data_IF_661927623529
#
_entry.id   IF_661927623529
#
_cell.length_a   1.000
_cell.length_b   1.000
_cell.length_c   1.000
_cell.angle_alpha   90.00
_cell.angle_beta   90.00
_cell.angle_gamma   90.00
#
_symmetry.space_group_name_H-M   'P 1'
#
loop_
_entity.id
_entity.type
_entity.pdbx_description
1 polymer ?
#
# COMPACT_ATOMS: atom_id res chain seq x y z
N UNK A 1 13.29 14.75 3.09
CA UNK A 1 12.23 13.76 3.32
C UNK A 1 11.59 13.79 2.24
N UNK A 2 11.77 12.73 1.10
CA UNK A 2 11.01 12.90 0.13
C UNK A 2 9.84 12.65 -0.01
N UNK A 3 8.74 13.53 -0.09
CA UNK A 3 7.31 13.37 -0.19
C UNK A 3 6.90 12.73 -1.31
N UNK A 4 6.66 11.68 -1.11
CA UNK A 4 6.16 10.82 -2.53
C UNK A 4 4.60 11.06 -2.56
N UNK A 5 4.69 12.15 -4.09
CA UNK A 5 2.98 13.01 -4.38
C UNK A 5 2.16 11.44 -4.78
N UNK A 6 1.23 11.26 -3.28
CA UNK A 6 -0.05 10.53 -3.51
C UNK A 6 -0.72 11.22 -4.43
N UNK A 7 -0.90 11.07 -5.47
CA UNK A 7 -1.74 11.33 -6.50
C UNK A 7 -2.83 10.81 -6.94
N UNK A 8 -3.82 11.34 -7.39
CA UNK A 8 -5.21 10.72 -7.93
C UNK A 8 -5.09 9.82 -8.97
N UNK A 9 -4.05 8.73 -8.90
CA UNK A 9 -3.79 7.39 -9.41
C UNK A 9 -3.11 6.59 -8.53
N UNK A 10 -3.13 6.69 -6.97
CA UNK A 10 -2.83 5.29 -6.48
C UNK A 10 -4.08 4.42 -6.34
N UNK A 11 -3.06 3.09 -7.36
CA UNK A 11 -4.44 1.96 -7.56
C UNK A 11 -5.10 1.68 -5.79
N UNK A 12 -6.18 1.12 -5.24
CA UNK A 12 -6.80 0.29 -4.61
C UNK A 12 -5.84 -0.95 -4.23
N UNK A 13 -5.28 -1.23 -3.41
CA UNK A 13 -5.06 -2.81 -3.07
C UNK A 13 -6.25 -3.84 -3.66
N UNK A 14 -5.77 -4.45 -4.29
CA UNK A 14 -6.06 -6.01 -4.42
C UNK A 14 -5.50 -7.16 -4.71
N UNK A 15 -6.64 -8.50 -4.60
CA UNK A 15 -5.41 -9.61 -5.22
C UNK A 15 -4.75 -9.74 -6.76
N UNK A 16 -3.77 -9.96 -7.08
CA UNK A 16 -3.23 -10.79 -8.15
C UNK A 16 -2.90 -9.53 -9.08
N UNK A 17 -2.52 -8.56 -8.44
CA UNK A 17 -1.49 -7.43 -9.43
C UNK A 17 -0.33 -7.52 -8.75
N UNK A 18 0.85 -7.58 -9.89
CA UNK A 18 2.26 -7.63 -10.08
C UNK A 18 2.60 -5.88 -9.45
N UNK A 19 3.09 -5.90 -8.39
CA UNK A 19 3.49 -4.80 -7.83
C UNK A 19 5.16 -4.80 -7.89
N UNK A 20 5.97 -3.71 -8.57
CA UNK A 20 7.02 -3.40 -8.30
C UNK A 20 7.32 -2.78 -7.51
N UNK A 21 8.59 -3.04 -6.51
CA UNK A 21 9.48 -1.75 -5.70
C UNK A 21 8.89 -0.52 -5.78
N UNK A 22 8.58 -0.13 -5.09
CA UNK A 22 8.74 1.51 -4.93
C UNK A 22 7.14 1.71 -5.73
N UNK A 23 6.45 1.26 -6.31
CA UNK A 23 5.11 1.44 -6.47
C UNK A 23 4.25 1.63 -5.45
N UNK A 24 3.00 2.33 -5.33
CA UNK A 24 2.14 2.76 -4.30
C UNK A 24 0.85 1.74 -4.18
N UNK A 25 0.61 1.35 -3.51
CA UNK A 25 -1.21 1.23 -3.05
C UNK A 25 -1.72 1.59 -2.19
N UNK A 26 -3.00 1.86 -2.39
CA UNK A 26 -4.07 2.34 -1.41
C UNK A 26 -4.94 1.09 -0.28
N UNK A 27 -5.00 1.02 0.89
CA UNK A 27 -6.23 0.48 1.24
C UNK A 27 -6.60 0.96 2.19
N UNK A 28 -8.17 1.11 1.90
CA UNK A 28 -9.18 1.80 2.95
C UNK A 28 -9.63 1.03 4.07
N UNK A 29 -9.65 1.55 5.53
CA UNK A 29 -9.67 0.94 6.71
C UNK A 29 -10.98 1.33 7.12
N UNK A 30 -12.23 0.47 7.34
CA UNK A 30 -13.20 0.66 7.77
C UNK A 30 -13.43 1.19 9.05
N UNK A 31 -12.09 0.65 10.03
CA UNK A 31 -12.34 1.17 11.39
C UNK A 31 -12.32 2.75 11.76
N UNK A 32 -11.07 3.05 11.27
CA UNK A 32 -10.86 4.37 11.37
C UNK A 32 -11.06 5.20 9.77
N UNK A 33 -12.11 5.01 9.21
CA UNK A 33 -12.61 5.53 8.22
C UNK A 33 -11.11 6.16 7.39
N UNK A 34 -10.42 5.77 6.88
CA UNK A 34 -9.03 6.64 6.31
C UNK A 34 -8.73 5.72 5.24
N UNK A 35 -8.06 6.19 4.53
CA UNK A 35 -7.26 5.37 3.45
C UNK A 35 -6.10 6.14 3.80
N UNK A 36 -5.43 4.68 3.69
CA UNK A 36 -3.51 4.32 4.26
C UNK A 36 -2.84 3.84 2.88
N UNK A 37 -1.84 4.50 2.44
CA UNK A 37 -1.29 4.54 1.68
C UNK A 37 0.55 4.19 1.89
N UNK A 38 0.88 2.94 1.11
CA UNK A 38 2.04 2.31 1.05
C UNK A 38 2.72 1.94 -0.47
N UNK A 39 3.94 2.08 0.35
CA UNK A 39 4.91 1.98 -0.71
C UNK A 39 5.75 0.23 -0.62
N UNK A 40 5.56 -0.28 -2.17
CA UNK A 40 6.23 -1.67 -2.12
C UNK A 40 7.61 -1.89 -2.10
N UNK A 41 8.01 -2.59 -0.97
CA UNK A 41 9.49 -2.83 -0.79
C UNK A 41 9.90 -3.76 -0.92
N UNK A 42 9.01 -4.65 -1.49
CA UNK A 42 9.72 -6.14 -2.02
C UNK A 42 8.53 -6.62 -3.09
N UNK A 43 8.84 -7.09 -4.55
CA UNK A 43 8.54 -7.11 -5.36
C UNK A 43 7.98 -8.75 -5.76
N UNK A 44 6.49 -8.60 -6.15
CA UNK A 44 5.47 -9.57 -5.22
C UNK A 44 4.28 -9.38 -6.13
N UNK A 45 3.71 -10.73 -6.46
CA UNK A 45 1.97 -10.59 -6.87
C UNK A 45 1.30 -10.78 -5.19
N UNK A 46 0.20 -9.64 -5.37
CA UNK A 46 -0.82 -9.46 -4.81
C UNK A 46 -1.60 -10.97 -4.04
N UNK A 47 -1.69 -11.05 -3.07
CA UNK A 47 -2.34 -12.21 -2.43
C UNK A 47 -2.79 -11.83 -1.44
N UNK A 48 -4.22 -12.68 -0.21
CA UNK A 48 -4.61 -12.07 1.01
C UNK A 48 -3.09 -12.33 2.20
N UNK A 49 -1.73 -13.56 1.78
CA UNK A 49 -1.04 -13.15 2.30
C UNK A 49 0.01 -12.05 2.60
N UNK A 50 0.07 -11.13 1.19
CA UNK A 50 1.09 -9.93 0.90
C UNK A 50 0.30 -8.61 1.23
N UNK A 51 -1.39 -8.73 2.08
CA UNK A 51 -1.95 -7.55 1.93
C UNK A 51 -1.61 -6.45 2.71
N UNK A 52 -1.38 -4.96 2.52
CA UNK A 52 -0.91 -3.72 3.69
C UNK A 52 -1.42 -4.30 5.03
N UNK A 53 -0.78 -4.33 6.38
CA UNK A 53 -1.40 -4.00 7.25
C UNK A 53 -1.25 -2.81 7.95
N UNK A 54 -2.19 -2.45 8.17
CA UNK A 54 -2.69 -0.75 8.88
C UNK A 54 -1.35 -0.06 10.19
N UNK A 55 -1.61 -1.44 10.76
CA UNK A 55 -0.39 -1.64 12.00
C UNK A 55 0.59 -2.22 12.19
N UNK A 56 1.00 -2.90 11.28
CA UNK A 56 1.75 -3.58 11.44
C UNK A 56 2.81 -3.91 10.41
N UNK A 57 4.27 -4.03 10.77
CA UNK A 57 5.31 -4.29 9.89
C UNK A 57 5.09 -5.44 8.74
N UNK A 58 4.88 -4.76 7.59
CA UNK A 58 4.39 -5.94 6.41
C UNK A 58 5.87 -6.01 5.16
N UNK A 59 6.28 -7.67 5.52
CA UNK A 59 7.47 -7.47 4.46
C UNK A 59 7.34 -7.04 3.12
N UNK A 60 6.17 -6.47 2.71
CA UNK A 60 5.79 -6.21 1.17
C UNK A 60 6.03 -4.76 1.36
N UNK A 61 5.30 -4.25 2.62
CA UNK A 61 4.59 -2.67 2.08
C UNK A 61 5.16 -1.99 3.15
N UNK A 62 5.83 -0.83 3.01
CA UNK A 62 5.81 0.18 4.06
C UNK A 62 4.77 1.26 3.95
N UNK A 63 4.30 1.73 5.14
CA UNK A 63 3.25 2.89 5.38
C UNK A 63 4.12 3.97 5.07
N UNK A 64 3.39 5.04 3.76
CA UNK A 64 3.94 6.17 3.53
C UNK A 64 3.07 7.59 3.73
N UNK A 65 1.55 7.27 4.32
CA UNK A 65 0.86 8.50 4.81
C UNK A 65 -0.78 8.22 4.52
N UNK A 66 -1.56 8.86 4.68
CA UNK A 66 -3.07 9.15 4.07
C UNK A 66 -2.97 9.31 3.18
N UNK A 67 -3.89 8.71 2.17
CA UNK A 67 -4.35 9.64 0.69
C UNK A 67 -5.67 10.32 0.46
#
# INVERSE_FOLDING_TARGET
>A
MRTVPIGNTTPAWNTGLAWQIGQNCAVYDRGTRRVHVYTCIRAHYSSLDTVPIPLADSPFWQYIGLG
#
